data_IF_143858658508
#
_entry.id   IF_143858658508
#
_cell.length_a   1.000
_cell.length_b   1.000
_cell.length_c   1.000
_cell.angle_alpha   90.00
_cell.angle_beta   90.00
_cell.angle_gamma   90.00
#
_symmetry.space_group_name_H-M   'P 1'
#
loop_
_entity.id
_entity.type
_entity.pdbx_description
1 polymer ?
#
# COMPACT_ATOMS: atom_id res chain seq x y z
N UNK A 1 -4.49 14.10 -7.49
CA UNK A 1 -4.42 12.58 -7.36
C UNK A 1 -3.20 11.97 -7.44
N UNK A 2 -3.20 11.74 -5.47
CA UNK A 2 -2.21 10.80 -5.32
C UNK A 2 -2.14 9.53 -5.08
N UNK A 3 -1.28 8.94 -5.67
CA UNK A 3 -0.92 7.28 -5.99
C UNK A 3 0.28 7.22 -4.61
N UNK A 4 -0.18 5.99 -3.57
CA UNK A 4 0.67 5.16 -2.92
C UNK A 4 0.82 3.97 -3.27
N UNK A 5 2.58 4.03 -3.40
CA UNK A 5 2.38 2.39 -3.84
C UNK A 5 3.52 1.73 -2.75
N UNK A 6 3.19 0.57 -2.18
CA UNK A 6 3.84 -0.27 -1.44
C UNK A 6 4.18 -1.50 -1.73
N UNK A 7 5.54 -1.69 -1.28
CA UNK A 7 6.04 -2.89 -1.65
C UNK A 7 6.16 -3.83 -0.50
N UNK A 8 5.76 -4.86 -0.77
CA UNK A 8 5.72 -6.15 0.09
C UNK A 8 6.39 -7.38 -0.20
N UNK A 9 7.31 -7.81 0.13
CA UNK A 9 7.56 -9.66 0.23
C UNK A 9 6.01 -10.07 -0.13
N UNK A 10 6.66 -11.05 -1.18
CA UNK A 10 5.33 -11.80 -1.46
C UNK A 10 4.73 -12.63 -0.31
N UNK A 11 3.39 -13.21 -0.20
CA UNK A 11 3.06 -13.83 0.48
C UNK A 11 1.68 -13.22 1.09
N UNK A 12 1.70 -12.16 1.10
CA UNK A 12 0.07 -11.58 1.88
C UNK A 12 -0.92 -12.09 0.75
N UNK A 13 -2.12 -12.06 2.06
CA UNK A 13 -2.98 -12.15 0.98
C UNK A 13 -4.18 -10.93 0.25
N UNK A 14 -4.75 -11.46 -0.82
CA UNK A 14 -6.05 -10.61 -1.26
C UNK A 14 -6.25 -10.04 -0.47
N UNK A 15 -6.98 -10.22 0.79
CA UNK A 15 -7.84 -9.70 1.44
C UNK A 15 -6.84 -8.61 2.51
N UNK A 16 -5.71 -9.51 2.88
CA UNK A 16 -5.37 -8.61 3.86
C UNK A 16 -4.52 -6.77 3.10
N UNK A 17 -3.97 -6.82 1.72
CA UNK A 17 -3.93 -6.02 1.19
C UNK A 17 -4.97 -5.04 0.85
N UNK A 18 -6.42 -5.65 0.78
CA UNK A 18 -7.34 -4.50 0.72
C UNK A 18 -8.18 -3.31 1.79
N UNK A 19 -7.09 -4.58 2.99
CA UNK A 19 -7.79 -4.06 4.66
C UNK A 19 -6.70 -3.28 4.81
N UNK A 20 -5.17 -3.04 4.32
CA UNK A 20 -3.76 -2.34 4.07
C UNK A 20 -4.21 -1.04 3.51
N UNK A 21 -4.84 -1.56 2.21
CA UNK A 21 -4.83 -0.06 1.59
C UNK A 21 -6.33 0.70 1.89
N UNK A 22 -7.69 0.25 2.53
CA UNK A 22 -8.41 1.19 3.06
C UNK A 22 -8.02 1.73 4.12
N UNK A 23 -6.68 1.50 5.18
CA UNK A 23 -6.72 2.37 6.17
C UNK A 23 -5.79 3.00 5.82
N UNK A 24 -5.03 2.56 4.51
CA UNK A 24 -3.94 4.17 4.00
C UNK A 24 -4.91 5.13 3.47
N UNK A 25 -6.18 4.84 2.59
CA UNK A 25 -6.82 5.66 1.86
C UNK A 25 -7.75 6.89 3.11
N UNK A 26 -7.51 6.16 3.94
CA UNK A 26 -8.69 6.71 4.87
C UNK A 26 -7.75 8.02 5.81
N UNK A 27 -6.46 7.33 6.03
CA UNK A 27 -5.12 8.04 6.55
C UNK A 27 -5.38 9.29 5.57
N UNK A 28 -4.54 9.12 4.67
CA UNK A 28 -4.16 10.25 3.69
C UNK A 28 -5.87 11.30 3.09
N UNK A 29 -6.54 10.83 3.29
CA UNK A 29 -7.75 11.31 3.05
C UNK A 29 -8.08 12.29 4.10
N UNK A 30 -7.87 11.61 5.58
CA UNK A 30 -8.07 12.79 6.59
C UNK A 30 -7.09 13.61 6.70
N UNK A 31 -5.70 13.39 6.45
CA UNK A 31 -4.50 14.30 6.68
C UNK A 31 -3.71 14.99 5.62
N UNK A 32 -4.58 14.65 4.60
CA UNK A 32 -4.00 15.47 3.12
C UNK A 32 -4.74 15.96 2.62
N UNK A 33 -6.42 15.50 2.91
CA UNK A 33 -7.58 16.21 2.34
C UNK A 33 -7.90 16.03 0.62
N UNK A 34 -7.46 14.94 0.70
CA UNK A 34 -7.64 14.38 -0.36
C UNK A 34 -8.98 13.71 -0.84
N UNK A 35 -9.93 13.70 -1.76
CA UNK A 35 -11.04 12.89 -1.94
C UNK A 35 -10.72 11.12 -1.77
N UNK A 36 -11.46 10.74 -1.27
CA UNK A 36 -11.15 9.27 -1.34
C UNK A 36 -11.42 8.34 -2.40
N UNK A 37 -11.86 9.40 -3.96
CA UNK A 37 -12.14 8.63 -5.36
C UNK A 37 -10.83 8.95 -6.01
N UNK A 38 -10.47 10.05 -5.31
CA UNK A 38 -8.66 10.27 -6.38
C UNK A 38 -7.89 9.68 -5.07
N UNK A 39 -8.19 8.95 -4.22
CA UNK A 39 -6.92 7.81 -3.79
C UNK A 39 -6.18 6.52 -4.62
N UNK A 40 -5.13 6.49 -4.70
CA UNK A 40 -4.99 5.03 -5.56
C UNK A 40 -3.63 4.36 -4.98
N UNK A 41 -4.05 3.17 -4.58
CA UNK A 41 -2.86 2.77 -3.76
C UNK A 41 -2.64 1.16 -4.84
N UNK A 42 -1.14 0.61 -4.97
CA UNK A 42 -0.48 0.22 -5.52
C UNK A 42 0.52 -0.50 -5.12
N UNK A 43 0.04 -2.07 -5.10
CA UNK A 43 1.13 -2.85 -4.36
C UNK A 43 1.80 -3.43 -5.32
N UNK A 44 3.09 -3.78 -4.92
CA UNK A 44 4.10 -4.71 -5.75
C UNK A 44 4.57 -5.53 -4.96
N UNK A 45 4.55 -6.66 -5.33
CA UNK A 45 5.17 -8.03 -4.29
C UNK A 45 6.15 -8.45 -5.01
N UNK A 46 7.34 -8.49 -4.22
CA UNK A 46 8.83 -9.08 -4.54
C UNK A 46 8.83 -10.33 -4.11
N UNK A 47 9.89 -11.01 -4.68
CA UNK A 47 10.63 -12.18 -3.88
C UNK A 47 10.98 -12.05 -3.00
N UNK A 48 11.38 -12.75 -2.14
CA UNK A 48 12.24 -12.58 -1.08
C UNK A 48 14.05 -12.73 -1.70
N UNK A 49 14.09 -13.11 -2.44
CA UNK A 49 15.73 -13.03 -3.37
C UNK A 49 15.69 -11.99 -3.52
N UNK A 50 14.82 -11.02 -4.12
CA UNK A 50 14.81 -9.71 -4.49
C UNK A 50 15.35 -8.57 -3.23
N UNK A 51 15.26 -8.54 -2.10
CA UNK A 51 15.14 -7.89 -1.00
C UNK A 51 16.19 -8.26 -0.08
N UNK A 52 17.29 -7.20 -0.01
CA UNK A 52 18.35 -7.36 1.66
C UNK A 52 18.29 -6.28 2.25
N UNK A 53 18.46 -7.03 3.44
CA UNK A 53 18.61 -5.92 4.64
C UNK A 53 19.30 -6.89 6.01
N UNK A 54 20.10 -5.94 5.89
CA UNK A 54 21.45 -6.51 7.57
C UNK A 54 20.65 -6.69 8.49
N UNK A 55 20.09 -5.80 9.08
CA UNK A 55 19.54 -5.64 10.63
C UNK A 55 18.65 -6.72 10.98
#
# INVERSE_FOLDING_TARGET
MPFIHVELVEGRSDEAKAKIAKEIVESVHKHAGAPKEHLHVVFQDMKRSDYYNEA
#
